data_IF_769070577966
#
_entry.id   IF_769070577966
#
_cell.length_a   1.000
_cell.length_b   1.000
_cell.length_c   1.000
_cell.angle_alpha   90.00
_cell.angle_beta   90.00
_cell.angle_gamma   90.00
#
_symmetry.space_group_name_H-M   'P 1'
#
loop_
_entity.id
_entity.type
_entity.pdbx_description
1 polymer ?
#
# COMPACT_ATOMS: atom_id res chain seq x y z
N UNK A 1 6.46 0.43 -26.71
CA UNK A 1 6.28 1.94 -26.11
C UNK A 1 4.28 1.96 -26.18
N UNK A 2 3.65 0.98 -26.52
CA UNK A 2 2.29 1.34 -26.63
C UNK A 2 1.19 0.35 -25.46
N UNK A 3 2.25 0.39 -24.69
CA UNK A 3 1.31 -0.58 -23.45
C UNK A 3 1.12 0.27 -22.32
N UNK A 4 1.82 1.16 -22.01
CA UNK A 4 1.23 2.44 -20.63
C UNK A 4 0.37 3.26 -21.26
N UNK A 5 0.48 3.60 -22.33
CA UNK A 5 -1.03 5.06 -22.56
C UNK A 5 -2.03 4.42 -22.75
N UNK A 6 -2.15 3.04 -22.92
CA UNK A 6 -3.36 2.26 -23.09
C UNK A 6 -4.03 2.10 -22.01
N UNK A 7 -3.29 1.81 -20.51
CA UNK A 7 -3.93 1.04 -19.09
C UNK A 7 -4.69 2.96 -18.36
N UNK A 8 -3.72 3.90 -18.59
CA UNK A 8 -4.11 5.03 -18.24
C UNK A 8 -4.99 5.77 -19.16
N UNK A 9 -5.95 5.33 -19.98
CA UNK A 9 -7.13 6.05 -20.76
C UNK A 9 -8.17 4.88 -20.48
N UNK A 10 -8.33 3.98 -19.68
CA UNK A 10 -9.46 3.50 -19.22
C UNK A 10 -10.39 3.98 -18.84
N UNK A 11 -11.52 4.32 -19.02
CA UNK A 11 -12.91 4.78 -18.96
C UNK A 11 -12.98 5.21 -17.43
N UNK A 12 -12.67 4.12 -16.82
CA UNK A 12 -12.69 4.52 -15.06
C UNK A 12 -11.36 5.14 -14.58
N UNK A 13 -10.38 6.21 -15.34
CA UNK A 13 -9.49 6.79 -14.74
C UNK A 13 -10.06 8.13 -14.93
N UNK A 14 -9.87 9.00 -13.42
CA UNK A 14 -9.89 10.47 -13.60
C UNK A 14 -8.76 11.12 -13.71
N UNK A 15 -8.97 11.22 -15.16
CA UNK A 15 -7.54 12.25 -15.95
C UNK A 15 -7.30 13.77 -15.10
N UNK A 16 -8.54 14.74 -14.35
CA UNK A 16 -7.67 15.61 -13.61
C UNK A 16 -7.39 15.39 -12.17
N UNK A 17 -7.82 14.13 -11.89
CA UNK A 17 -7.13 13.84 -10.71
C UNK A 17 -6.25 13.67 -10.58
N UNK A 18 -5.62 12.68 -11.78
CA UNK A 18 -4.55 11.71 -12.06
C UNK A 18 -3.58 13.35 -12.58
N UNK A 19 -3.99 14.67 -13.09
CA UNK A 19 -3.01 15.33 -13.46
C UNK A 19 -2.75 16.01 -12.09
N UNK A 20 -3.70 16.21 -11.52
CA UNK A 20 -3.61 16.83 -10.16
C UNK A 20 -2.29 16.28 -9.29
N UNK A 21 -2.59 15.28 -8.74
CA UNK A 21 -1.55 14.20 -8.23
C UNK A 21 -0.13 14.67 -9.09
N UNK A 22 0.16 14.28 -10.40
CA UNK A 22 1.46 14.52 -11.10
C UNK A 22 1.92 15.99 -11.01
N UNK A 23 0.91 17.33 -11.24
CA UNK A 23 1.63 18.05 -10.95
C UNK A 23 1.80 18.32 -9.70
N UNK A 24 1.10 18.30 -8.50
CA UNK A 24 1.40 18.40 -6.78
C UNK A 24 2.77 17.55 -6.31
N UNK A 25 2.98 16.42 -7.38
CA UNK A 25 3.99 15.42 -6.49
C UNK A 25 5.38 15.92 -6.76
N UNK A 26 5.61 16.77 -8.22
CA UNK A 26 6.74 17.63 -9.04
C UNK A 26 7.09 16.28 -9.77
N UNK A 27 6.05 15.07 -10.18
CA UNK A 27 6.72 14.18 -11.08
C UNK A 27 6.93 14.37 -12.40
N UNK A 28 6.41 15.86 -12.92
CA UNK A 28 6.40 16.55 -13.94
C UNK A 28 7.81 16.86 -14.42
N UNK A 29 8.92 17.38 -13.19
CA UNK A 29 9.73 17.82 -13.66
C UNK A 29 11.18 16.70 -13.41
N UNK A 30 10.82 15.42 -13.19
CA UNK A 30 11.60 14.05 -12.83
C UNK A 30 11.15 12.71 -13.83
N UNK A 31 10.24 12.51 -14.88
CA UNK A 31 9.23 12.10 -15.44
C UNK A 31 8.77 12.03 -16.50
N UNK A 32 9.30 12.07 -17.94
CA UNK A 32 8.59 11.58 -18.87
C UNK A 32 7.14 10.45 -19.15
N UNK A 33 6.65 10.21 -18.16
CA UNK A 33 5.48 9.62 -17.82
C UNK A 33 4.41 9.93 -17.40
N UNK A 34 3.39 10.66 -17.79
CA UNK A 34 2.60 11.35 -17.28
C UNK A 34 1.92 11.03 -16.43
N UNK A 35 1.44 9.59 -16.71
CA UNK A 35 0.69 8.11 -16.24
C UNK A 35 1.14 7.36 -15.14
N UNK A 36 2.28 7.77 -14.47
CA UNK A 36 2.79 6.63 -13.75
C UNK A 36 1.77 6.43 -12.60
N UNK A 37 1.23 7.47 -11.97
CA UNK A 37 0.42 7.16 -11.19
C UNK A 37 -1.12 7.39 -11.87
N UNK A 38 -1.97 6.58 -11.89
CA UNK A 38 -3.01 6.94 -12.24
C UNK A 38 -4.33 6.37 -11.29
N UNK A 39 -4.62 7.75 -11.11
CA UNK A 39 -6.32 8.01 -10.31
C UNK A 39 -7.64 7.57 -10.77
N UNK A 40 -8.24 6.40 -10.37
CA UNK A 40 -9.61 6.22 -10.73
C UNK A 40 -10.92 7.01 -9.79
N UNK A 41 -11.64 7.02 -10.79
CA UNK A 41 -12.73 7.63 -10.08
C UNK A 41 -13.20 7.55 -9.06
N UNK A 42 -13.93 8.00 -8.25
CA UNK A 42 -14.18 8.32 -6.92
C UNK A 42 -13.42 7.68 -5.66
N UNK A 43 -12.11 8.15 -6.52
CA UNK A 43 -10.82 8.50 -5.44
C UNK A 43 -11.11 10.09 -5.06
N UNK A 44 -11.22 10.47 -3.77
CA UNK A 44 -10.67 11.69 -3.02
C UNK A 44 -9.10 11.60 -2.95
N UNK A 45 -8.81 13.33 -3.59
CA UNK A 45 -6.91 13.29 -2.97
C UNK A 45 -6.76 14.47 -1.99
N UNK A 46 -6.05 14.02 -1.07
CA UNK A 46 -5.76 15.46 -0.45
C UNK A 46 -4.40 15.29 -0.16
N UNK A 47 -3.83 16.60 -0.66
CA UNK A 47 -2.12 16.34 -1.38
C UNK A 47 -1.69 17.53 -0.30
N UNK A 48 -0.66 17.09 0.52
CA UNK A 48 0.27 17.82 1.01
C UNK A 48 1.29 18.94 0.36
N UNK A 49 2.22 19.22 1.11
CA UNK A 49 3.07 20.22 0.14
C UNK A 49 4.28 19.59 0.34
N UNK A 50 4.85 19.50 -0.82
CA UNK A 50 6.59 19.02 -0.95
C UNK A 50 6.79 17.56 -1.10
N UNK A 51 5.52 16.88 -1.30
CA UNK A 51 5.63 15.27 -1.19
C UNK A 51 6.34 14.86 -2.36
N UNK A 52 6.77 13.51 -2.51
CA UNK A 52 7.18 13.10 -3.80
C UNK A 52 6.89 12.14 -4.20
N UNK A 53 7.26 11.68 -5.41
CA UNK A 53 6.97 10.52 -5.94
C UNK A 53 8.24 9.69 -6.59
N UNK A 54 8.91 8.75 -6.10
CA UNK A 54 10.22 8.07 -6.85
C UNK A 54 10.15 7.00 -7.45
N UNK A 55 11.24 6.47 -8.18
CA UNK A 55 11.01 5.02 -9.45
C UNK A 55 10.20 5.55 -10.68
N UNK A 56 10.34 3.87 -10.93
CA UNK A 56 9.68 3.83 -12.68
C UNK A 56 8.87 3.52 -12.81
N UNK A 57 8.32 2.48 -11.69
CA UNK A 57 7.12 1.56 -11.78
C UNK A 57 5.36 2.77 -11.45
N UNK A 58 4.54 2.11 -11.88
CA UNK A 58 3.23 2.74 -12.06
C UNK A 58 2.45 2.01 -10.49
N UNK A 59 1.96 2.79 -10.62
CA UNK A 59 0.56 2.96 -9.06
C UNK A 59 -0.66 2.99 -10.03
N UNK A 60 -1.84 2.65 -9.34
CA UNK A 60 -3.35 2.34 -10.08
C UNK A 60 -3.97 2.80 -8.12
N UNK A 61 -4.93 3.95 -8.13
CA UNK A 61 -5.49 3.85 -7.21
C UNK A 61 -6.82 4.18 -7.39
N UNK A 62 -7.50 3.71 -6.53
CA UNK A 62 -8.91 3.01 -6.88
C UNK A 62 -9.37 2.28 -8.26
N UNK A 63 -8.59 2.02 -8.34
CA UNK A 63 -8.91 0.95 -9.57
C UNK A 63 -9.94 -0.97 -9.12
N UNK A 64 -11.12 -0.71 -10.12
CA UNK A 64 -12.10 -1.77 -10.32
C UNK A 64 -12.13 -2.64 -10.49
N UNK A 65 -10.91 -3.33 -11.56
CA UNK A 65 -10.65 -3.72 -12.09
C UNK A 65 -10.37 -5.30 -11.16
N UNK A 66 -10.83 -5.72 -10.07
CA UNK A 66 -10.82 -7.05 -9.65
C UNK A 66 -11.90 -8.26 -10.07
N UNK A 67 -11.85 -9.31 -9.59
CA UNK A 67 -13.33 -10.53 -9.93
C UNK A 67 -14.14 -9.85 -9.43
N UNK A 68 -14.55 -9.24 -9.23
CA UNK A 68 -15.51 -8.57 -8.20
C UNK A 68 -15.72 -7.23 -7.69
N UNK A 69 -16.07 -6.23 -9.09
CA UNK A 69 -15.82 -4.47 -9.07
C UNK A 69 -16.47 -4.07 -7.84
N UNK A 70 -15.80 -3.71 -7.09
CA UNK A 70 -17.01 -2.95 -5.81
C UNK A 70 -16.80 -1.42 -6.51
N UNK A 71 -17.50 -0.38 -6.41
CA UNK A 71 -17.72 0.92 -6.80
C UNK A 71 -17.28 1.84 -5.41
N UNK A 72 -16.87 1.30 -4.91
CA UNK A 72 -16.83 1.84 -2.98
C UNK A 72 -15.51 3.24 -3.34
N UNK A 73 -16.16 4.04 -2.83
CA UNK A 73 -15.10 5.38 -2.77
C UNK A 73 -14.05 5.56 -1.96
N UNK A 74 -12.83 5.71 -2.57
CA UNK A 74 -11.89 5.75 -1.94
C UNK A 74 -11.04 6.70 -1.85
N UNK A 75 -10.51 6.69 -0.75
CA UNK A 75 -9.46 8.64 -0.63
C UNK A 75 -7.81 7.79 -0.10
N UNK A 76 -7.21 9.31 -0.97
CA UNK A 76 -5.52 9.42 -0.61
C UNK A 76 -5.78 10.75 0.17
N UNK A 77 -4.64 10.70 1.51
CA UNK A 77 -4.67 11.38 2.13
C UNK A 77 -2.90 11.79 1.80
N UNK A 78 -2.07 12.66 1.69
CA UNK A 78 -0.53 12.67 1.56
C UNK A 78 -0.24 13.69 2.17
N UNK A 79 1.06 13.82 3.54
CA UNK A 79 1.22 14.84 4.18
C UNK A 79 2.54 15.60 3.29
N UNK A 80 2.72 16.82 4.28
CA UNK A 80 3.55 17.46 3.56
C UNK A 80 4.93 16.97 3.50
N UNK A 81 6.02 16.81 2.76
CA UNK A 81 7.04 16.35 2.40
C UNK A 81 6.89 14.77 2.74
N UNK A 82 5.87 14.13 2.60
CA UNK A 82 6.00 12.41 2.81
C UNK A 82 6.32 12.01 1.40
N UNK A 83 7.38 11.11 1.23
CA UNK A 83 7.60 9.95 -0.07
C UNK A 83 6.54 8.79 -0.52
N UNK A 84 6.61 8.70 -1.94
CA UNK A 84 5.93 7.45 -2.44
C UNK A 84 7.05 6.76 -3.11
N UNK A 85 7.94 5.60 -2.75
CA UNK A 85 8.49 4.78 -3.71
C UNK A 85 8.27 3.77 -4.40
N UNK A 86 8.49 3.86 -5.74
CA UNK A 86 7.59 2.66 -6.69
C UNK A 86 8.91 1.97 -7.81
N UNK A 87 9.04 0.84 -6.77
CA UNK A 87 9.89 0.10 -7.27
C UNK A 87 9.41 -0.99 -8.62
N UNK A 88 7.85 -1.37 -8.03
CA UNK A 88 7.33 -2.28 -8.77
C UNK A 88 6.12 -2.31 -9.25
N UNK A 89 5.20 -1.98 -10.28
CA UNK A 89 3.65 -1.61 -10.69
C UNK A 89 3.42 -2.29 -9.50
N UNK A 90 2.19 -0.84 -9.03
CA UNK A 90 1.36 -1.47 -7.54
C UNK A 90 -0.22 -1.15 -7.89
N UNK A 91 -1.32 -2.03 -7.72
CA UNK A 91 -2.22 -1.57 -7.64
C UNK A 91 -3.10 -1.50 -6.55
N UNK A 92 -4.25 -0.89 -6.48
CA UNK A 92 -4.36 -0.51 -5.04
C UNK A 92 -6.35 -0.18 -5.47
N UNK A 93 -7.08 -1.63 -5.09
CA UNK A 93 -8.35 -1.49 -5.44
C UNK A 93 -9.11 -1.08 -4.95
N UNK A 94 -10.29 -0.57 -5.17
CA UNK A 94 -11.36 0.55 -4.87
C UNK A 94 -12.06 0.57 -3.10
N UNK A 95 -12.00 1.57 -2.68
CA UNK A 95 -12.71 1.73 -1.04
C UNK A 95 -11.76 1.72 0.27
N UNK A 96 -10.33 1.55 -0.73
CA UNK A 96 -9.19 1.90 0.24
C UNK A 96 -9.32 3.45 0.39
N UNK A 97 -8.43 3.57 2.18
CA UNK A 97 -8.37 4.41 2.86
C UNK A 97 -7.39 4.68 3.19
N UNK A 98 -6.38 5.86 2.52
CA UNK A 98 -4.75 5.46 2.63
C UNK A 98 -4.42 7.22 3.01
N UNK A 99 -3.52 6.94 4.79
CA UNK A 99 -3.32 8.16 5.06
C UNK A 99 -1.71 7.93 5.27
N UNK A 100 -1.18 9.16 4.82
CA UNK A 100 0.45 9.17 4.37
C UNK A 100 0.39 10.04 5.40
N UNK A 101 1.61 10.01 6.92
CA UNK A 101 1.55 11.52 7.88
C UNK A 101 2.58 12.19 6.88
N UNK A 102 3.19 13.68 7.27
CA UNK A 102 4.63 14.26 7.09
C UNK A 102 5.67 13.44 7.22
N UNK A 103 5.97 13.83 6.09
CA UNK A 103 7.55 13.25 6.11
C UNK A 103 7.23 11.74 6.24
N UNK A 104 6.39 11.03 6.29
CA UNK A 104 6.21 9.54 6.66
C UNK A 104 6.66 8.61 4.75
N UNK A 105 7.19 7.66 4.75
CA UNK A 105 7.81 7.15 3.65
C UNK A 105 6.73 5.88 3.61
N UNK A 106 6.23 5.29 2.29
CA UNK A 106 5.96 4.07 1.70
C UNK A 106 6.42 3.39 0.42
N UNK A 107 7.11 2.58 0.93
CA UNK A 107 8.01 1.42 -0.61
C UNK A 107 6.93 0.49 -1.20
N UNK A 108 6.81 0.86 -2.16
CA UNK A 108 5.87 -0.34 -3.02
C UNK A 108 7.00 -0.57 -4.33
N UNK A 109 6.69 -2.15 -3.67
CA UNK A 109 7.43 -2.96 -4.65
C UNK A 109 6.93 -4.06 -5.91
N UNK A 110 5.92 -3.47 -5.89
CA UNK A 110 4.97 -4.53 -6.72
C UNK A 110 3.67 -5.24 -6.15
N UNK A 111 2.59 -5.45 -6.99
CA UNK A 111 1.58 -5.97 -6.51
C UNK A 111 0.52 -5.62 -6.33
N UNK A 112 -0.40 -5.87 -5.45
CA UNK A 112 -2.06 -5.52 -4.97
C UNK A 112 -2.04 -5.51 -4.21
N UNK A 113 -2.98 -4.43 -3.39
CA UNK A 113 -4.10 -4.31 -2.51
C UNK A 113 -5.42 -4.44 -2.55
N UNK A 114 -5.61 -5.18 -2.15
CA UNK A 114 -7.18 -5.83 -2.91
C UNK A 114 -8.31 -4.64 -2.03
N UNK A 115 -9.75 -4.62 -1.99
CA UNK A 115 -10.68 -3.59 -1.65
C UNK A 115 -10.98 -3.27 -0.50
N UNK A 116 -11.28 -2.22 -0.28
CA UNK A 116 -11.79 -1.62 0.92
C UNK A 116 -10.62 -1.77 2.54
N UNK A 117 -9.41 -1.84 1.74
CA UNK A 117 -8.18 -1.85 2.58
C UNK A 117 -8.32 -0.53 3.38
N UNK A 118 -7.56 -0.31 5.03
CA UNK A 118 -7.50 0.59 5.43
C UNK A 118 -5.33 1.13 5.56
N UNK A 119 -4.90 1.56 5.10
CA UNK A 119 -3.35 2.18 5.21
C UNK A 119 -3.10 3.29 6.35
N UNK A 120 -2.44 3.23 6.96
CA UNK A 120 -2.26 5.17 8.10
C UNK A 120 -0.89 4.08 8.26
N UNK A 121 0.01 4.94 7.73
CA UNK A 121 1.67 5.80 7.57
C UNK A 121 2.11 6.68 8.45
N UNK A 122 2.77 6.76 9.31
CA UNK A 122 2.65 7.68 9.72
C UNK A 122 4.63 8.03 9.66
N UNK A 123 4.83 6.93 9.65
CA UNK A 123 6.32 6.71 9.89
C UNK A 123 6.84 6.28 8.40
N UNK A 124 7.39 4.91 8.66
CA UNK A 124 7.36 4.17 7.60
C UNK A 124 6.39 2.66 7.08
N UNK A 125 6.46 2.76 5.83
CA UNK A 125 5.35 1.03 5.42
C UNK A 125 6.36 0.36 3.88
N UNK A 126 7.32 -0.86 4.09
CA UNK A 126 7.48 -1.26 2.83
C UNK A 126 6.75 -2.02 2.66
N UNK A 127 6.44 -2.72 1.28
CA UNK A 127 5.64 -3.59 0.33
C UNK A 127 6.28 -4.27 -0.63
N UNK A 128 7.39 -5.66 -0.26
CA UNK A 128 7.81 -6.09 -1.32
C UNK A 128 6.91 -6.48 -2.36
N UNK A 129 7.96 -6.81 -3.59
CA UNK A 129 7.53 -7.63 -4.76
C UNK A 129 6.51 -8.40 -5.11
N UNK A 130 5.53 -8.73 -5.53
CA UNK A 130 4.61 -9.74 -5.33
C UNK A 130 3.81 -10.31 -4.02
N UNK A 131 3.71 -8.93 -3.54
CA UNK A 131 3.29 -9.13 -2.38
C UNK A 131 1.76 -9.00 -2.47
N UNK A 132 0.87 -9.83 -2.00
CA UNK A 132 -0.98 -9.51 -2.03
C UNK A 132 -1.10 -9.55 -1.24
N UNK A 133 -2.07 -8.22 -0.65
CA UNK A 133 -3.08 -7.95 0.59
C UNK A 133 -4.64 -7.84 0.40
N UNK A 134 -4.99 -8.68 1.27
CA UNK A 134 -6.50 -9.23 1.04
C UNK A 134 -7.26 -7.99 1.45
N UNK A 135 -8.44 -8.53 1.00
CA UNK A 135 -9.48 -7.64 0.90
C UNK A 135 -9.63 -7.11 2.77
N UNK A 136 -10.71 -6.13 3.16
CA UNK A 136 -10.93 -4.92 4.24
C UNK A 136 -9.26 -5.50 5.15
N UNK A 137 -8.15 -5.26 4.88
CA UNK A 137 -6.77 -5.42 5.25
C UNK A 137 -6.69 -3.99 6.26
N UNK A 138 -5.82 -4.28 7.25
CA UNK A 138 -5.95 -2.65 8.05
C UNK A 138 -4.30 -2.97 8.50
N UNK A 139 -4.01 -1.99 7.92
CA UNK A 139 -1.95 -1.60 8.30
C UNK A 139 -1.66 -0.31 8.71
N UNK A 140 -1.34 -0.28 9.91
CA UNK A 140 -1.12 0.93 10.98
C UNK A 140 -0.10 0.77 11.32
N UNK A 141 1.08 1.84 11.07
CA UNK A 141 2.63 1.91 11.66
C UNK A 141 2.97 2.77 13.06
N UNK A 142 1.68 3.68 13.42
CA UNK A 142 1.68 4.08 14.86
C UNK A 142 -0.23 3.95 15.25
N UNK A 143 0.95 4.13 16.67
CA UNK A 143 -0.69 4.23 17.23
C UNK A 143 -1.36 5.37 17.69
N UNK A 144 -0.86 6.20 17.34
CA UNK A 144 -1.04 8.01 17.68
C UNK A 144 -1.23 8.12 18.89
N UNK A 145 -0.76 7.26 19.70
CA UNK A 145 -0.66 7.74 21.26
C UNK A 145 0.88 7.51 21.60
N UNK A 146 1.24 7.52 22.84
CA UNK A 146 2.96 7.22 23.18
C UNK A 146 2.67 6.42 24.54
N UNK A 147 2.69 5.13 24.69
CA UNK A 147 2.70 4.49 25.81
C UNK A 147 4.04 4.95 26.79
N UNK A 148 4.12 5.32 27.77
CA UNK A 148 5.39 6.09 28.80
C UNK A 148 6.11 4.60 28.67
N UNK A 149 7.36 5.02 28.41
CA UNK A 149 8.61 3.67 28.77
C UNK A 149 7.75 2.58 26.98
N UNK A 150 7.94 3.15 26.19
CA UNK A 150 7.74 2.58 24.78
C UNK A 150 8.91 2.59 24.14
N UNK A 151 9.23 1.77 23.32
CA UNK A 151 10.29 1.95 22.28
C UNK A 151 9.49 3.16 21.30
N UNK A 152 10.38 3.78 20.08
CA UNK A 152 10.15 4.35 19.07
C UNK A 152 9.92 3.68 17.71
N UNK A 153 8.45 3.85 17.24
CA UNK A 153 7.65 2.91 16.23
C UNK A 153 9.25 3.07 15.13
N UNK A 154 9.33 1.39 15.02
CA UNK A 154 10.07 1.34 13.53
C UNK A 154 9.49 1.46 12.48
N UNK A 155 7.93 1.55 12.09
CA UNK A 155 7.33 0.92 10.64
C UNK A 155 6.80 -0.11 10.40
N UNK A 156 6.93 -0.55 9.32
CA UNK A 156 6.06 -2.02 9.26
C UNK A 156 7.12 -2.54 7.68
N UNK A 157 7.10 -3.53 7.54
CA UNK A 157 8.03 -4.00 6.77
C UNK A 157 7.23 -5.54 6.27
N UNK A 158 7.28 -5.37 4.77
CA UNK A 158 6.44 -6.88 4.27
C UNK A 158 7.56 -6.93 3.05
N UNK A 159 7.86 -8.40 3.76
CA UNK A 159 8.95 -9.06 2.45
C UNK A 159 8.06 -9.16 0.96
N UNK A 160 9.03 -9.80 0.02
CA UNK A 160 8.64 -10.24 -1.07
C UNK A 160 7.63 -11.32 -0.83
N UNK A 161 6.86 -11.60 -2.07
CA UNK A 161 5.98 -12.77 -1.95
C UNK A 161 5.24 -12.73 -0.87
N UNK A 162 4.77 -12.22 -0.46
CA UNK A 162 4.00 -12.42 1.32
C UNK A 162 2.63 -12.51 0.92
N UNK A 163 1.35 -13.61 1.07
CA UNK A 163 0.21 -13.22 0.96
C UNK A 163 -0.62 -12.92 2.60
N UNK A 164 -1.02 -11.76 2.26
CA UNK A 164 -1.88 -11.52 3.65
C UNK A 164 -3.56 -11.45 3.27
N UNK A 165 -4.17 -12.16 4.13
CA UNK A 165 -5.51 -12.84 3.98
C UNK A 165 -6.32 -11.51 4.24
N UNK A 166 -7.49 -11.80 3.61
CA UNK A 166 -8.47 -10.66 4.08
C UNK A 166 -8.67 -10.14 5.72
N UNK A 167 -9.54 -9.20 5.99
CA UNK A 167 -9.18 -8.45 7.32
C UNK A 167 -8.21 -8.33 8.31
N UNK A 168 -7.15 -8.93 7.88
CA UNK A 168 -5.83 -9.25 8.90
C UNK A 168 -5.50 -7.60 8.98
N UNK A 169 -4.83 -7.09 10.39
CA UNK A 169 -4.45 -6.19 10.83
C UNK A 169 -2.77 -6.06 10.81
N UNK A 170 -1.93 -5.74 10.77
CA UNK A 170 -0.81 -5.64 10.69
C UNK A 170 0.07 -4.23 11.49
N UNK A 171 -0.10 -4.31 12.93
CA UNK A 171 0.36 -3.51 13.58
C UNK A 171 2.09 -2.39 13.42
N UNK A 172 2.28 -2.16 13.69
CA UNK A 172 3.34 -1.22 14.01
C UNK A 172 4.58 -2.26 14.54
N UNK A 173 5.67 -1.88 14.34
CA UNK A 173 7.06 -3.09 14.53
C UNK A 173 6.53 -4.63 13.69
N UNK A 174 6.22 -4.75 12.69
CA UNK A 174 6.02 -5.48 12.20
C UNK A 174 6.79 -5.70 11.51
N UNK A 175 7.64 -7.71 11.30
CA UNK A 175 8.30 -7.48 10.25
C UNK A 175 8.05 -8.78 9.64
N UNK A 176 7.26 -8.95 8.67
CA UNK A 176 7.01 -9.86 8.24
C UNK A 176 7.89 -10.49 6.43
N UNK A 177 9.03 -11.83 6.83
CA UNK A 177 10.17 -11.75 6.05
C UNK A 177 9.66 -12.36 4.78
N UNK A 178 10.69 -13.01 3.44
CA UNK A 178 9.62 -13.35 2.44
C UNK A 178 8.79 -14.78 2.37
N UNK A 179 7.93 -14.70 1.73
CA UNK A 179 7.24 -15.55 1.56
C UNK A 179 5.78 -15.75 2.85
N UNK A 180 6.00 -15.09 3.90
CA UNK A 180 5.37 -15.23 4.91
C UNK A 180 4.27 -15.12 4.26
N UNK A 181 2.91 -16.36 4.50
CA UNK A 181 1.26 -16.25 4.19
C UNK A 181 1.25 -16.02 5.74
N UNK A 182 -0.34 -14.77 5.80
CA UNK A 182 -0.88 -14.66 6.95
C UNK A 182 -2.45 -14.79 6.63
N UNK A 183 -3.04 -15.71 7.31
CA UNK A 183 -4.29 -16.34 7.63
C UNK A 183 -5.25 -15.04 7.95
N UNK A 184 -6.63 -14.93 7.17
CA UNK A 184 -7.60 -14.06 7.41
C UNK A 184 -7.88 -13.88 8.65
N UNK A 185 -8.10 -12.55 9.50
CA UNK A 185 -8.31 -11.91 10.57
C UNK A 185 -7.48 -12.16 11.26
N UNK A 186 -6.07 -12.27 11.10
CA UNK A 186 -5.05 -12.38 12.44
C UNK A 186 -4.46 -11.15 12.70
N UNK A 187 -4.18 -10.20 13.59
CA UNK A 187 -3.46 -9.43 14.41
C UNK A 187 -2.00 -9.82 14.64
N UNK A 188 -1.33 -9.04 13.29
CA UNK A 188 0.18 -9.22 13.34
C UNK A 188 0.91 -7.89 13.84
N UNK A 189 1.33 -8.53 15.32
CA UNK A 189 2.48 -7.44 15.64
C UNK A 189 3.70 -8.51 15.79
N UNK A 190 5.01 -8.36 15.92
CA UNK A 190 6.53 -8.47 15.78
C UNK A 190 6.93 -9.21 14.35
N UNK A 191 8.20 -10.25 14.94
CA UNK A 191 8.87 -10.94 13.60
C UNK A 191 8.30 -11.92 13.27
N UNK A 192 8.27 -12.25 12.10
CA UNK A 192 8.06 -13.70 11.56
C UNK A 192 8.64 -14.47 10.34
N UNK A 193 9.61 -15.30 10.78
CA UNK A 193 10.50 -15.84 9.53
C UNK A 193 9.99 -16.30 8.20
N UNK A 194 11.14 -16.15 7.17
CA UNK A 194 10.55 -16.50 5.48
C UNK A 194 9.58 -17.63 5.88
N UNK A 195 8.15 -18.00 4.76
CA UNK A 195 7.65 -18.99 4.66
C UNK A 195 7.49 -19.43 5.64
N UNK A 196 6.55 -18.71 6.65
CA UNK A 196 5.89 -19.21 7.97
C UNK A 196 4.47 -18.62 7.45
N UNK A 197 3.49 -19.72 7.68
CA UNK A 197 2.20 -19.51 7.84
C UNK A 197 1.60 -18.71 9.29
N UNK A 198 0.52 -18.03 9.24
CA UNK A 198 0.87 -16.97 10.80
C UNK A 198 -0.81 -17.26 10.67
N UNK A 199 -1.18 -17.16 12.06
CA UNK A 199 -2.37 -16.97 12.20
C UNK A 199 -3.03 -16.73 13.82
N UNK A 200 -3.98 -16.19 14.02
CA UNK A 200 -4.59 -16.02 15.49
C UNK A 200 -4.80 -14.46 15.93
N UNK A 201 -4.98 -13.87 17.25
CA UNK A 201 -5.12 -12.88 17.83
C UNK A 201 -4.51 -12.92 19.32
N UNK A 202 -3.17 -12.67 19.44
CA UNK A 202 -2.46 -12.07 18.52
C UNK A 202 -1.55 -13.37 17.80
N UNK A 203 -1.10 -12.88 16.34
CA UNK A 203 -0.71 -14.20 15.00
C UNK A 203 0.44 -14.64 15.97
N UNK A 204 0.28 -16.32 15.60
CA UNK A 204 1.73 -16.99 16.18
C UNK A 204 1.88 -17.84 15.03
N UNK A 205 3.02 -17.87 14.51
CA UNK A 205 3.60 -19.62 13.49
C UNK A 205 2.59 -20.37 13.98
N UNK A 206 1.93 -21.36 12.82
CA UNK A 206 1.25 -22.28 12.92
C UNK A 206 1.62 -23.37 12.13
N UNK A 207 2.44 -22.65 10.71
CA UNK A 207 3.57 -23.85 10.43
C UNK A 207 4.22 -22.93 9.54
N UNK A 208 5.62 -23.68 9.10
CA UNK A 208 7.08 -23.45 8.52
C UNK A 208 6.68 -23.95 7.20
N UNK A 209 7.88 -23.75 6.54
CA UNK A 209 8.07 -24.23 4.77
C UNK A 209 6.59 -24.41 4.54
N UNK A 210 6.15 -23.10 4.38
CA UNK A 210 4.21 -23.22 3.45
C UNK A 210 5.19 -22.15 1.80
N UNK A 211 4.73 -22.73 0.62
CA UNK A 211 4.80 -22.64 -0.35
C UNK A 211 3.51 -21.51 -0.69
N UNK A 212 3.13 -20.58 -1.62
CA UNK A 212 2.26 -20.41 -2.53
C UNK A 212 1.60 -19.33 -3.85
N UNK A 213 0.99 -20.13 -4.27
CA UNK A 213 1.36 -19.60 -5.98
C UNK A 213 0.01 -18.79 -6.18
#
# INVERSE_FOLDING_TARGET
>A
MNGTLHAAMDSSCDIVATLRFFIKSGLYRRSHNLFQVAVHKRTKLTLGRGFTVEGKASLHLGDDGGHYPRHTASSLRVGDGAKLILEGNHRILSGHQMDIGPGAEIRFGGGYINHDARISCQHRLTIGRGTIIGEDACIMDSDSHVLVGSAAPRGIEIGEHVWVGGRVMILKNSFLHDGVVVAAGAVVSGEFPPGSLIAGVPARVVRENVEWR
#
